data_IF_382751311662
#
_entry.id   IF_382751311662
#
_cell.length_a   1.000
_cell.length_b   1.000
_cell.length_c   1.000
_cell.angle_alpha   90.00
_cell.angle_beta   90.00
_cell.angle_gamma   90.00
#
_symmetry.space_group_name_H-M   'P 1'
#
loop_
_entity.id
_entity.type
_entity.pdbx_description
1 polymer ?
#
# COMPACT_ATOMS: atom_id res chain seq x y z
N UNK A 1 42.96 -4.06 -7.92
CA UNK A 1 42.59 -5.58 -7.10
C UNK A 1 41.34 -4.43 -6.02
N UNK A 2 41.76 -3.79 -4.85
CA UNK A 2 41.34 -3.27 -4.44
C UNK A 2 40.19 -2.19 -4.80
N UNK A 3 39.90 -1.83 -5.78
CA UNK A 3 38.83 -0.84 -6.60
C UNK A 3 38.30 -1.12 -7.36
N UNK A 4 38.38 -2.77 -7.81
CA UNK A 4 37.45 -3.77 -8.05
C UNK A 4 36.14 -4.35 -6.55
N UNK A 5 36.94 -4.77 -5.63
CA UNK A 5 36.19 -4.82 -4.24
C UNK A 5 35.64 -3.78 -4.24
N UNK A 6 35.64 -2.53 -4.25
CA UNK A 6 34.86 -1.58 -3.35
C UNK A 6 33.89 -1.32 -4.03
N UNK A 7 33.67 -1.45 -5.54
CA UNK A 7 33.15 -1.07 -6.72
C UNK A 7 31.86 -2.27 -6.54
N UNK A 8 32.51 -3.53 -6.74
CA UNK A 8 31.38 -4.93 -5.92
C UNK A 8 30.68 -4.44 -4.96
N UNK A 9 31.24 -3.97 -3.96
CA UNK A 9 30.46 -3.75 -2.40
C UNK A 9 29.31 -2.38 -2.50
N UNK A 10 29.79 -1.63 -3.59
CA UNK A 10 28.74 -0.85 -3.33
C UNK A 10 27.98 -1.17 -4.33
N UNK A 11 27.84 -1.58 -5.48
CA UNK A 11 26.86 -2.51 -6.54
C UNK A 11 25.58 -3.16 -5.63
N UNK A 12 25.84 -3.96 -4.77
CA UNK A 12 25.48 -4.93 -3.63
C UNK A 12 24.75 -3.60 -2.69
N UNK A 13 25.03 -2.30 -2.31
CA UNK A 13 24.39 -1.67 -1.77
C UNK A 13 23.24 -1.12 -2.22
N UNK A 14 23.48 -0.58 -3.60
CA UNK A 14 22.30 -0.17 -3.98
C UNK A 14 20.99 -1.06 -4.94
N UNK A 15 21.05 -2.63 -4.55
CA UNK A 15 19.81 -3.47 -4.77
C UNK A 15 18.51 -3.20 -3.75
N UNK A 16 19.01 -2.84 -2.21
CA UNK A 16 18.13 -2.69 -1.43
C UNK A 16 17.56 -1.07 -1.34
N UNK A 17 17.00 -1.02 -2.38
CA UNK A 17 16.09 0.22 -2.92
C UNK A 17 14.83 -0.12 -2.16
N UNK A 18 14.14 0.26 -0.73
CA UNK A 18 13.04 0.35 0.08
C UNK A 18 12.18 1.02 -0.95
N UNK A 19 11.59 0.39 -2.43
CA UNK A 19 10.49 1.20 -2.81
C UNK A 19 9.51 1.71 -2.13
N UNK A 20 8.99 3.28 -2.30
CA UNK A 20 7.64 3.69 -1.78
C UNK A 20 7.17 4.26 -2.44
N UNK A 21 5.57 4.57 -2.59
CA UNK A 21 5.53 5.84 -3.78
C UNK A 21 3.35 5.42 -3.32
N UNK A 22 3.31 6.67 -4.80
CA UNK A 22 1.79 6.44 -4.92
C UNK A 22 0.97 5.17 -5.72
N UNK A 23 -0.08 4.85 -4.71
CA UNK A 23 -0.60 3.55 -5.24
C UNK A 23 -1.41 4.55 -6.44
N UNK A 24 -1.99 5.69 -6.03
CA UNK A 24 -2.81 6.67 -6.80
C UNK A 24 -2.36 7.72 -7.27
N UNK A 25 -1.87 7.84 -8.62
CA UNK A 25 -1.22 9.34 -8.86
C UNK A 25 -1.62 10.03 -7.93
N UNK A 26 -0.61 11.06 -7.47
CA UNK A 26 -1.16 12.09 -6.91
C UNK A 26 -2.70 13.05 -7.18
N UNK A 27 -3.06 13.96 -6.68
CA UNK A 27 -4.55 14.51 -7.20
C UNK A 27 -5.30 13.52 -7.86
N UNK A 28 -5.17 12.53 -7.92
CA UNK A 28 -5.88 11.08 -8.61
C UNK A 28 -6.69 10.39 -7.46
N UNK A 29 -8.12 9.51 -7.68
CA UNK A 29 -8.16 8.57 -6.24
C UNK A 29 -9.05 7.65 -7.47
N UNK A 30 -8.77 6.63 -6.63
CA UNK A 30 -10.00 5.34 -7.06
C UNK A 30 -11.13 4.95 -6.12
N UNK A 31 -11.84 4.33 -6.67
CA UNK A 31 -13.28 3.81 -6.07
C UNK A 31 -12.78 2.47 -5.59
N UNK A 32 -13.32 3.04 -4.27
CA UNK A 32 -13.09 1.31 -2.74
C UNK A 32 -14.50 0.43 -3.16
N UNK A 33 -13.92 -0.52 -3.61
CA UNK A 33 -14.83 -1.80 -4.16
C UNK A 33 -15.33 -2.13 -2.79
N UNK A 34 -14.78 -2.79 -1.89
CA UNK A 34 -15.21 -3.33 -0.97
C UNK A 34 -14.19 -3.00 0.55
N UNK A 35 -14.90 -3.01 1.79
CA UNK A 35 -13.64 -3.05 3.01
C UNK A 35 -14.13 -4.45 3.98
N UNK A 36 -13.37 -4.39 3.89
CA UNK A 36 -12.61 -5.67 5.28
C UNK A 36 -11.96 -5.15 6.54
N UNK A 37 -12.44 -6.36 7.42
CA UNK A 37 -11.95 -5.74 8.68
C UNK A 37 -11.44 -7.20 9.47
N UNK A 38 -10.38 -7.24 10.05
CA UNK A 38 -9.72 -7.68 10.17
C UNK A 38 -9.30 -8.07 11.78
N UNK A 39 -9.00 -9.20 12.24
CA UNK A 39 -9.52 -9.55 14.22
C UNK A 39 -8.46 -9.03 14.98
N UNK A 40 -7.00 -8.61 14.43
CA UNK A 40 -5.81 -7.53 14.54
C UNK A 40 -6.04 -6.25 14.85
N UNK A 41 -7.31 -6.02 14.48
CA UNK A 41 -8.17 -4.68 13.91
C UNK A 41 -7.20 -3.65 12.69
N UNK A 42 -6.88 -4.02 12.22
CA UNK A 42 -6.80 -3.93 10.88
C UNK A 42 -7.45 -3.68 9.54
N UNK A 43 -7.31 -3.20 8.53
CA UNK A 43 -8.43 -3.02 7.68
C UNK A 43 -7.12 -3.27 6.55
N UNK A 44 -8.29 -4.08 5.18
CA UNK A 44 -8.25 -3.90 4.20
C UNK A 44 -8.96 -3.58 2.99
N UNK A 45 -9.05 -2.53 1.98
CA UNK A 45 -9.37 -2.53 0.89
C UNK A 45 -9.29 -2.92 0.00
N UNK A 46 -10.20 -3.00 -1.10
CA UNK A 46 -10.62 -3.27 -2.21
C UNK A 46 -10.58 -2.86 -3.36
N UNK A 47 -9.90 -2.70 -4.48
CA UNK A 47 -9.58 -1.64 -5.80
C UNK A 47 -9.38 -2.80 -6.62
N UNK A 48 -9.69 -1.65 -7.68
CA UNK A 48 -10.07 -1.90 -9.17
C UNK A 48 -8.03 -2.58 -9.40
N UNK A 49 -7.17 -3.32 -9.57
CA UNK A 49 -5.78 -3.49 -9.42
C UNK A 49 -5.67 -2.98 -11.42
N UNK A 50 -6.28 -2.35 -11.87
CA UNK A 50 -6.18 -1.80 -13.16
C UNK A 50 -5.64 -0.36 -13.28
N UNK A 51 -6.09 -0.24 -12.08
CA UNK A 51 -6.13 1.52 -11.52
C UNK A 51 -4.99 1.65 -11.08
N UNK A 52 -4.53 1.02 -10.52
CA UNK A 52 -3.04 1.54 -8.92
C UNK A 52 -1.80 1.37 -9.92
N UNK A 53 -0.68 1.72 -8.82
CA UNK A 53 0.74 1.61 -8.97
C UNK A 53 1.10 0.57 -8.02
N UNK A 54 2.36 -0.27 -8.25
CA UNK A 54 2.55 -1.04 -7.66
C UNK A 54 4.07 -0.80 -7.18
N UNK A 55 4.22 0.20 -6.60
CA UNK A 55 5.80 1.18 -6.33
C UNK A 55 6.48 -0.20 -5.40
N UNK A 56 5.70 -0.96 -4.42
CA UNK A 56 6.65 -2.05 -4.03
C UNK A 56 6.92 -3.02 -4.29
N UNK A 57 6.55 -3.61 -5.32
CA UNK A 57 6.72 -4.61 -6.66
C UNK A 57 5.61 -5.95 -5.30
N UNK A 58 4.89 -5.25 -4.36
CA UNK A 58 4.03 -6.72 -3.98
C UNK A 58 3.36 -7.39 -4.42
N UNK A 59 3.12 -8.48 -3.96
CA UNK A 59 2.32 -9.85 -5.02
C UNK A 59 1.10 -9.28 -5.67
N UNK A 60 0.16 -8.55 -5.05
CA UNK A 60 -1.22 -7.78 -5.68
C UNK A 60 -1.09 -6.61 -5.08
N UNK A 61 -1.73 -5.89 -5.77
CA UNK A 61 -2.43 -4.50 -5.91
C UNK A 61 -4.29 -4.40 -5.51
N UNK A 62 -5.01 -5.14 -5.66
CA UNK A 62 -6.35 -5.40 -5.76
C UNK A 62 -6.81 -5.38 -4.35
N UNK A 63 -5.48 -5.59 -3.12
CA UNK A 63 -6.12 -5.39 -1.89
C UNK A 63 -5.03 -4.50 -1.54
N UNK A 64 -5.59 -3.47 -0.46
CA UNK A 64 -4.75 -2.38 0.33
C UNK A 64 -5.07 -2.96 2.10
N UNK A 65 -3.35 -2.64 2.47
CA UNK A 65 -3.73 -2.83 3.90
C UNK A 65 -3.38 -1.93 4.61
N UNK A 66 -4.63 -1.25 5.90
CA UNK A 66 -4.50 -0.20 6.43
C UNK A 66 -3.42 -0.94 7.75
N UNK A 67 -2.37 -1.26 8.45
CA UNK A 67 -2.73 -2.26 9.55
C UNK A 67 -3.21 -0.73 10.98
N UNK A 68 -3.55 -1.33 12.11
CA UNK A 68 -4.20 -0.95 13.26
C UNK A 68 -3.12 -0.20 13.93
N UNK A 69 -1.71 -0.48 14.31
CA UNK A 69 -0.94 0.08 14.72
C UNK A 69 -0.47 1.04 14.36
N UNK A 70 -0.64 1.77 12.94
CA UNK A 70 -0.27 2.65 12.30
C UNK A 70 -1.21 4.38 13.11
N UNK A 71 -0.21 5.25 13.48
CA UNK A 71 -0.72 6.61 14.08
C UNK A 71 -1.18 7.26 12.70
N UNK A 72 -2.40 7.48 13.60
CA UNK A 72 -3.70 7.80 12.88
C UNK A 72 -4.31 7.06 11.77
N UNK A 73 -4.21 5.98 12.48
CA UNK A 73 -5.42 4.55 11.60
C UNK A 73 -6.79 4.90 11.46
N UNK A 74 -7.34 5.40 13.18
CA UNK A 74 -8.79 5.49 12.82
C UNK A 74 -8.93 6.98 11.75
N UNK A 75 -7.97 7.68 11.66
CA UNK A 75 -8.16 8.93 10.67
C UNK A 75 -8.63 8.50 9.35
N UNK A 76 -7.11 7.71 8.84
CA UNK A 76 -7.32 6.99 7.68
C UNK A 76 -8.69 5.94 7.56
N UNK A 77 -9.17 5.28 8.44
CA UNK A 77 -10.00 4.04 7.82
C UNK A 77 -11.46 5.15 8.40
N UNK A 78 -11.50 6.03 9.09
CA UNK A 78 -12.54 7.20 8.59
C UNK A 78 -12.89 7.49 7.36
N UNK A 79 -11.62 8.00 6.62
CA UNK A 79 -11.74 8.81 5.42
C UNK A 79 -11.89 7.53 3.92
N UNK A 80 -11.56 6.00 4.25
CA UNK A 80 -11.80 5.45 3.52
C UNK A 80 -13.27 4.99 3.63
N UNK A 81 -13.71 4.68 4.70
CA UNK A 81 -15.23 4.36 4.89
C UNK A 81 -16.03 5.76 4.58
N UNK A 82 -15.76 6.92 4.51
CA UNK A 82 -16.48 7.82 4.06
C UNK A 82 -16.24 7.81 2.91
N UNK A 83 -14.87 8.29 2.28
CA UNK A 83 -15.01 7.60 0.73
C UNK A 83 -16.14 6.47 0.16
N UNK A 84 -15.91 4.98 0.39
CA UNK A 84 -16.61 4.29 0.07
C UNK A 84 -18.11 4.53 0.53
N UNK A 85 -18.57 5.22 1.43
CA UNK A 85 -20.43 5.26 1.59
C UNK A 85 -20.62 6.22 1.01
N UNK A 86 -20.17 7.46 0.83
CA UNK A 86 -20.23 8.77 -0.21
C UNK A 86 -20.07 8.44 -2.02
N UNK A 87 -19.53 6.96 -2.43
CA UNK A 87 -18.94 7.10 -3.37
C UNK A 87 -18.45 8.01 -4.34
N UNK A 88 -17.08 8.41 -3.93
CA UNK A 88 -16.03 9.11 -3.49
C UNK A 88 -14.86 8.44 -4.00
N UNK A 89 -14.01 9.21 -4.83
CA UNK A 89 -12.60 8.56 -5.03
C UNK A 89 -11.84 8.96 -3.48
N UNK A 90 -10.84 8.25 -3.35
CA UNK A 90 -9.75 8.00 -2.58
C UNK A 90 -8.64 7.46 -2.92
N UNK A 91 -7.63 8.80 -3.11
CA UNK A 91 -6.01 7.99 -3.28
C UNK A 91 -5.13 7.80 -2.17
N UNK A 92 -4.24 7.21 -1.89
CA UNK A 92 -3.76 5.79 -1.91
C UNK A 92 -1.90 5.95 -2.19
N UNK A 93 -1.25 6.30 -0.67
CA UNK A 93 0.32 6.03 -0.87
C UNK A 93 0.74 4.92 0.31
N UNK A 94 1.77 4.23 -0.39
CA UNK A 94 1.93 2.77 0.19
C UNK A 94 3.85 3.01 0.38
N UNK A 95 3.96 2.27 1.84
CA UNK A 95 5.68 1.90 2.00
C UNK A 95 5.45 0.27 2.75
N UNK A 96 6.49 -0.24 2.00
CA UNK A 96 6.52 -1.74 1.60
C UNK A 96 5.37 -2.39 1.90
N UNK A 97 5.07 -4.00 2.07
CA UNK A 97 4.31 -5.33 2.00
C UNK A 97 3.73 -5.75 2.77
N UNK A 98 2.61 -6.34 2.98
CA UNK A 98 2.61 -7.22 4.11
C UNK A 98 1.86 -8.29 3.64
N UNK A 99 2.09 -9.57 3.85
CA UNK A 99 1.32 -10.85 4.38
C UNK A 99 0.16 -11.17 4.75
N UNK A 100 -1.12 -11.17 4.52
CA UNK A 100 -2.15 -10.87 5.12
C UNK A 100 -3.02 -12.29 5.04
N UNK A 101 -2.61 -13.30 6.24
CA UNK A 101 -3.21 -14.61 6.05
C UNK A 101 -4.37 -15.60 6.03
N UNK A 102 -5.09 -14.88 6.38
CA UNK A 102 -6.33 -14.57 5.52
C UNK A 102 -6.60 -15.07 4.18
N UNK A 103 -6.07 -14.99 3.43
CA UNK A 103 -6.01 -14.98 1.77
C UNK A 103 -5.00 -16.53 1.51
N UNK A 104 -4.63 -17.08 2.49
CA UNK A 104 -3.71 -18.27 2.02
C UNK A 104 -2.72 -18.11 2.07
N UNK A 105 -1.80 -16.61 2.63
CA UNK A 105 -0.61 -16.90 3.01
C UNK A 105 0.64 -16.82 2.13
N UNK A 106 -0.03 -16.45 0.87
CA UNK A 106 1.35 -16.88 -0.30
C UNK A 106 1.55 -15.13 -0.90
N UNK A 107 0.56 -14.61 -0.71
CA UNK A 107 0.89 -13.32 -1.41
C UNK A 107 0.70 -12.08 -0.57
N UNK A 108 1.88 -10.96 -0.94
CA UNK A 108 1.93 -9.75 -0.11
C UNK A 108 1.43 -8.75 -0.87
N UNK A 109 0.49 -7.97 -0.22
CA UNK A 109 -0.25 -6.48 -0.73
C UNK A 109 0.40 -5.03 0.20
N UNK A 110 0.21 -3.99 -0.71
CA UNK A 110 0.73 -2.85 0.08
C UNK A 110 0.34 -2.38 1.40
N UNK A 111 1.19 -1.90 2.31
CA UNK A 111 0.94 -1.54 3.29
C UNK A 111 0.56 0.03 2.87
N UNK A 112 -0.45 0.71 3.48
CA UNK A 112 -0.79 2.19 3.21
C UNK A 112 -0.43 2.59 4.18
N UNK A 113 0.17 4.20 4.42
CA UNK A 113 0.54 4.73 5.28
C UNK A 113 0.07 5.97 5.47
N UNK A 114 -0.80 6.70 3.69
CA UNK A 114 -1.22 8.31 3.58
C UNK A 114 -2.65 8.02 2.81
N UNK A 115 -3.91 8.37 3.27
CA UNK A 115 -4.49 8.43 2.46
C UNK A 115 -5.09 10.38 2.26
N UNK A 116 -5.67 10.42 0.77
CA UNK A 116 -6.58 11.77 0.82
C UNK A 116 -7.89 11.60 0.14
N UNK A 117 -8.77 12.28 0.02
CA UNK A 117 -10.56 12.32 -0.63
C UNK A 117 -10.01 13.42 -1.79
N UNK A 118 -10.83 12.91 -2.92
CA UNK A 118 -10.87 13.74 -3.94
C UNK A 118 -11.51 13.35 -5.04
N UNK A 119 -12.33 14.22 -6.10
CA UNK A 119 -13.47 14.71 -6.21
C UNK A 119 -13.63 13.80 -7.90
#
# INVERSE_FOLDING_TARGET
>A
MKSVFMAITLAVFCANSFSQGYITQLGHGIEVLKIHGHRDGGITVWVDSSSVQNPDNCGGVDRLHIPSNLQGYDTMVTLVTTAFTANKKIGFWSSGCDNIPFWGGARTYPIIKDVWLTN
#
